data_IF_281445474386
#
_entry.id   IF_281445474386
#
_cell.length_a   1.000
_cell.length_b   1.000
_cell.length_c   1.000
_cell.angle_alpha   90.00
_cell.angle_beta   90.00
_cell.angle_gamma   90.00
#
_symmetry.space_group_name_H-M   'P 1'
#
loop_
_entity.id
_entity.type
_entity.pdbx_description
1 polymer ?
#
# COMPACT_ATOMS: atom_id res chain seq x y z
N UNK A 1 -0.34 -2.07 -3.13
CA UNK A 1 -0.41 -3.16 -2.56
C UNK A 1 0.82 -3.05 -1.57
N UNK A 2 2.59 -3.57 -1.80
CA UNK A 2 3.04 -3.78 -1.05
C UNK A 2 3.63 -2.92 0.13
N UNK A 3 3.32 -1.71 -0.23
CA UNK A 3 3.37 -0.51 0.53
C UNK A 3 1.87 -0.38 1.22
N UNK A 4 0.98 -0.61 0.87
CA UNK A 4 0.10 -0.51 2.02
C UNK A 4 0.17 -1.52 3.34
N UNK A 5 0.40 -3.47 3.07
CA UNK A 5 1.40 -3.72 3.49
C UNK A 5 2.14 -3.46 5.08
N UNK A 6 2.89 -2.69 4.22
CA UNK A 6 3.72 -2.18 5.35
C UNK A 6 3.30 -0.77 5.97
N UNK A 7 2.43 0.06 5.82
CA UNK A 7 1.53 0.63 6.25
C UNK A 7 0.68 0.09 7.52
N UNK A 8 0.14 -0.83 6.95
CA UNK A 8 -1.25 -1.49 8.15
C UNK A 8 -0.13 -2.39 9.56
N UNK A 9 0.79 -3.27 9.13
CA UNK A 9 1.81 -3.97 9.83
C UNK A 9 2.47 -2.48 11.29
N UNK A 10 3.11 -1.47 10.49
CA UNK A 10 3.42 -0.35 11.16
C UNK A 10 2.40 0.26 12.11
N UNK A 11 1.57 0.26 11.96
CA UNK A 11 0.30 1.26 12.64
C UNK A 11 -0.22 0.44 13.15
N UNK A 12 -0.07 -0.78 13.47
CA UNK A 12 -0.74 -2.48 13.78
C UNK A 12 0.57 -2.10 15.32
N UNK A 13 1.84 -2.38 14.68
CA UNK A 13 3.17 -2.40 15.61
C UNK A 13 2.98 -1.22 16.60
N UNK A 14 3.18 -0.46 16.18
CA UNK A 14 3.85 1.43 16.91
C UNK A 14 2.37 2.10 17.57
N UNK A 15 0.99 1.16 16.83
CA UNK A 15 -0.27 2.01 17.85
C UNK A 15 -1.25 1.15 17.85
N UNK A 16 -0.95 0.18 18.05
CA UNK A 16 -2.04 -0.88 18.13
C UNK A 16 -3.53 -0.30 17.20
N UNK A 17 -3.39 0.32 16.30
CA UNK A 17 -4.24 0.79 15.26
C UNK A 17 -4.32 -0.63 13.77
N UNK A 18 -5.40 -1.23 14.07
CA UNK A 18 -6.08 -2.35 13.29
C UNK A 18 -6.94 -1.55 11.98
N UNK A 19 -6.43 -2.50 10.93
CA UNK A 19 -7.19 -2.28 9.60
C UNK A 19 -8.29 -3.32 9.65
N UNK A 20 -8.94 -3.64 8.26
CA UNK A 20 -10.14 -4.59 8.40
C UNK A 20 -8.97 -5.46 7.26
N UNK A 21 -7.56 -5.28 6.89
CA UNK A 21 -7.30 -5.80 6.35
C UNK A 21 -6.70 -7.14 6.87
N UNK A 22 -6.52 -8.09 5.84
CA UNK A 22 -5.88 -9.52 6.31
C UNK A 22 -5.03 -10.04 5.47
N UNK A 23 -3.94 -9.11 5.58
CA UNK A 23 -2.54 -9.54 4.46
C UNK A 23 -2.02 -11.14 4.69
N UNK A 24 -2.01 -12.24 3.37
CA UNK A 24 -1.83 -13.47 3.38
C UNK A 24 0.03 -13.42 2.76
N UNK A 25 0.52 -14.47 2.52
CA UNK A 25 1.93 -14.57 1.60
C UNK A 25 1.26 -15.26 0.47
N UNK A 26 1.83 -14.75 -0.87
CA UNK A 26 1.40 -15.05 -2.02
C UNK A 26 2.65 -15.04 -2.63
N UNK A 27 2.50 -15.36 -4.21
CA UNK A 27 3.99 -15.86 -5.11
C UNK A 27 4.85 -14.81 -5.12
N UNK A 28 3.74 -13.41 -4.86
CA UNK A 28 4.80 -12.07 -5.26
C UNK A 28 4.97 -11.05 -3.74
N UNK A 29 4.56 -11.86 -2.89
CA UNK A 29 4.78 -11.34 -1.01
C UNK A 29 3.37 -11.18 -0.83
N UNK A 30 3.22 -9.72 0.32
CA UNK A 30 1.96 -9.51 0.75
C UNK A 30 0.86 -9.33 0.21
N UNK A 31 -0.26 -9.85 0.47
CA UNK A 31 -1.62 -9.90 -0.58
C UNK A 31 -2.98 -10.06 0.14
N UNK A 32 -3.60 -9.32 0.01
CA UNK A 32 -5.03 -9.04 0.19
C UNK A 32 -6.26 -8.63 -0.92
N UNK A 33 -7.08 -9.52 -0.96
CA UNK A 33 -8.11 -9.34 -2.08
C UNK A 33 -8.80 -7.75 -2.05
N UNK A 34 -8.83 -7.84 -1.11
CA UNK A 34 -10.12 -6.31 -0.72
C UNK A 34 -9.27 -5.19 -0.78
N UNK A 35 -7.62 -5.12 -1.19
CA UNK A 35 -6.83 -3.60 -2.07
C UNK A 35 -7.83 -3.97 -3.24
N UNK A 36 -7.92 -4.60 -4.14
CA UNK A 36 -8.54 -4.64 -5.39
C UNK A 36 -9.97 -3.91 -4.87
N UNK A 37 -10.83 -4.74 -4.71
CA UNK A 37 -11.95 -4.28 -3.69
C UNK A 37 -12.10 -2.56 -3.82
N UNK A 38 -11.26 -2.41 -2.86
CA UNK A 38 -10.86 -1.00 -2.41
C UNK A 38 -10.94 -0.03 -3.60
N UNK A 39 -9.46 -0.50 -4.90
CA UNK A 39 -9.52 0.14 -5.67
C UNK A 39 -10.39 0.27 -6.48
N UNK A 40 -11.43 -0.64 -6.88
CA UNK A 40 -12.74 -0.12 -7.77
C UNK A 40 -13.62 0.51 -7.60
N UNK A 41 -13.85 -0.03 -5.88
CA UNK A 41 -14.41 1.35 -5.18
C UNK A 41 -14.44 3.04 -5.08
N UNK A 42 -12.44 2.79 -4.92
CA UNK A 42 -12.71 4.39 -5.35
C UNK A 42 -12.64 4.77 -6.63
N UNK A 43 -12.32 3.95 -7.42
CA UNK A 43 -12.72 4.13 -9.50
C UNK A 43 -14.04 4.63 -9.42
N UNK A 44 -15.09 3.74 -8.97
CA UNK A 44 -16.51 4.06 -9.27
C UNK A 44 -16.49 5.24 -8.44
N UNK A 45 -16.14 5.80 -7.20
CA UNK A 45 -16.12 6.76 -6.35
C UNK A 45 -15.75 7.70 -7.87
N UNK A 46 -15.04 7.79 -8.39
CA UNK A 46 -14.63 8.87 -9.29
C UNK A 46 -12.74 9.44 -8.60
N UNK A 47 -12.16 9.00 -7.71
CA UNK A 47 -11.25 9.27 -6.76
C UNK A 47 -9.53 9.03 -7.06
N UNK A 48 -9.67 7.59 -8.39
CA UNK A 48 -8.91 7.62 -9.15
C UNK A 48 -9.39 7.41 -10.23
N UNK A 49 -8.14 7.67 -11.63
CA UNK A 49 -8.29 6.76 -12.77
C UNK A 49 -7.25 5.81 -13.31
N UNK A 50 -8.11 4.89 -14.06
CA UNK A 50 -7.03 3.87 -14.08
C UNK A 50 -6.46 3.93 -15.70
N UNK A 51 -5.56 3.75 -15.72
CA UNK A 51 -5.12 4.02 -17.26
C UNK A 51 -3.79 2.96 -17.93
N UNK A 52 -3.82 2.17 -18.80
CA UNK A 52 -2.95 1.31 -19.17
C UNK A 52 -1.67 1.93 -19.28
N UNK A 53 -0.88 1.08 -18.76
CA UNK A 53 0.65 1.58 -18.92
C UNK A 53 1.48 1.58 -20.38
N UNK A 54 2.04 2.69 -20.90
CA UNK A 54 3.04 2.78 -21.91
C UNK A 54 4.07 1.94 -22.29
N UNK A 55 4.68 1.70 -21.07
CA UNK A 55 5.56 1.20 -20.74
C UNK A 55 6.13 -0.02 -20.14
N UNK A 56 5.23 -0.97 -19.60
CA UNK A 56 4.89 -1.93 -19.56
C UNK A 56 3.23 -2.71 -19.39
N UNK A 57 3.44 -4.07 -19.56
CA UNK A 57 1.83 -5.12 -19.62
C UNK A 57 1.24 -4.66 -18.14
N UNK A 58 0.42 -4.08 -17.89
CA UNK A 58 0.20 -3.50 -16.57
C UNK A 58 -0.74 -2.25 -16.72
N UNK A 59 -2.08 -2.20 -15.56
CA UNK A 59 -2.44 -1.14 -15.01
C UNK A 59 -1.64 -0.04 -14.31
N UNK A 60 -1.57 1.12 -14.69
CA UNK A 60 -1.41 2.32 -13.68
C UNK A 60 -2.65 2.88 -12.93
N UNK A 61 -2.60 3.24 -11.45
CA UNK A 61 -3.33 4.10 -11.14
C UNK A 61 -2.87 5.49 -10.73
N UNK A 62 -4.02 6.42 -10.68
CA UNK A 62 -3.45 7.78 -10.45
C UNK A 62 -4.32 8.70 -9.53
N UNK A 63 -4.36 9.48 -8.84
CA UNK A 63 -5.34 9.93 -8.00
C UNK A 63 -5.85 11.00 -8.82
N UNK A 64 -7.24 11.20 -8.65
CA UNK A 64 -8.13 12.39 -9.73
C UNK A 64 -7.98 13.40 -8.56
N UNK A 65 -8.35 14.94 -9.18
CA UNK A 65 -8.36 15.87 -8.41
C UNK A 65 -9.07 15.89 -6.84
N UNK A 66 -10.22 15.42 -7.30
CA UNK A 66 -10.97 15.01 -5.91
C UNK A 66 -10.82 14.19 -5.42
N UNK A 67 -9.64 13.06 -5.78
CA UNK A 67 -9.04 11.80 -4.95
C UNK A 67 -7.85 12.45 -4.16
N UNK A 68 -7.05 13.29 -4.75
CA UNK A 68 -5.94 13.83 -4.19
C UNK A 68 -6.79 15.07 -2.65
N UNK A 69 -7.93 15.41 -2.95
CA UNK A 69 -8.71 16.60 -2.36
C UNK A 69 -8.53 15.46 -0.74
N UNK A 70 -9.57 15.06 -1.48
CA UNK A 70 -10.19 13.41 -0.15
C UNK A 70 -9.31 12.87 0.36
N UNK A 71 -7.77 13.05 -0.26
CA UNK A 71 -6.95 11.56 0.73
C UNK A 71 -6.20 12.70 1.29
N UNK A 72 -5.67 14.45 1.16
CA UNK A 72 -5.16 15.14 2.11
C UNK A 72 -6.26 15.43 2.90
N UNK A 73 -7.33 15.62 3.06
CA UNK A 73 -8.55 15.93 3.92
C UNK A 73 -8.40 14.78 4.88
N UNK A 74 -8.66 13.64 4.70
CA UNK A 74 -8.45 12.02 5.21
C UNK A 74 -7.00 11.95 6.22
N UNK A 75 -5.78 12.41 5.63
CA UNK A 75 -4.51 12.48 6.18
C UNK A 75 -4.32 13.85 7.32
N UNK A 76 -4.63 14.54 7.07
CA UNK A 76 -5.19 16.04 8.21
C UNK A 76 -5.56 15.89 9.38
N UNK A 77 -6.70 14.95 8.97
CA UNK A 77 -7.29 14.16 10.38
C UNK A 77 -6.66 13.37 10.81
N UNK A 78 -5.36 12.96 10.68
CA UNK A 78 -5.02 11.67 11.54
C UNK A 78 -4.18 12.50 12.53
N UNK A 79 -3.68 11.57 13.64
CA UNK A 79 -2.73 12.69 14.48
C UNK A 79 -1.51 12.60 14.17
N UNK A 80 -1.02 13.48 14.34
CA UNK A 80 0.41 14.17 13.55
C UNK A 80 1.65 12.21 13.83
N UNK A 81 1.97 11.59 14.97
CA UNK A 81 2.48 10.37 14.89
C UNK A 81 1.92 9.37 13.83
N UNK A 82 1.10 9.35 13.37
CA UNK A 82 0.26 8.60 12.02
C UNK A 82 0.98 9.16 10.63
N UNK A 83 0.69 10.60 11.04
CA UNK A 83 0.91 11.46 9.38
C UNK A 83 2.82 10.89 9.37
N UNK A 84 3.26 11.43 10.72
CA UNK A 84 4.88 11.38 10.48
C UNK A 84 4.92 9.65 9.74
N UNK A 85 4.83 8.49 10.68
CA UNK A 85 5.12 7.09 10.15
C UNK A 85 4.49 6.64 8.24
N UNK A 86 3.02 7.35 7.89
CA UNK A 86 2.64 7.19 7.07
C UNK A 86 3.99 7.86 6.05
N UNK A 87 4.25 9.29 6.31
CA UNK A 87 5.12 9.91 5.28
C UNK A 87 6.88 9.09 5.40
N UNK A 88 6.36 8.86 6.51
CA UNK A 88 8.46 7.89 7.05
C UNK A 88 8.60 6.51 5.60
N UNK A 89 7.09 5.94 5.98
CA UNK A 89 6.81 4.97 4.98
C UNK A 89 7.04 4.80 3.77
N UNK A 90 6.19 6.04 3.00
CA UNK A 90 6.43 6.59 1.68
C UNK A 90 7.82 6.91 0.96
N UNK A 91 8.35 7.60 2.22
CA UNK A 91 9.68 8.46 1.45
C UNK A 91 10.80 7.40 1.88
N UNK A 92 10.82 6.68 2.54
CA UNK A 92 12.11 5.00 3.06
C UNK A 92 11.62 4.33 1.80
N UNK A 93 10.48 4.02 1.85
CA UNK A 93 10.32 1.91 1.37
C UNK A 93 9.26 2.33 0.44
N UNK A 94 8.11 3.30 -0.34
CA UNK A 94 6.94 3.33 -1.13
C UNK A 94 7.69 3.76 -2.61
N UNK A 95 8.75 4.70 -2.21
CA UNK A 95 9.44 5.33 -3.90
C UNK A 95 10.79 4.88 -4.08
N UNK A 96 10.42 3.62 -2.89
CA UNK A 96 12.18 2.59 -3.75
C UNK A 96 11.43 1.68 -4.72
N UNK A 97 12.36 1.23 -5.39
CA UNK A 97 12.05 0.13 -6.38
C UNK A 97 11.48 -1.09 -5.83
N UNK A 98 10.47 -1.76 -6.24
CA UNK A 98 9.66 -3.07 -5.84
C UNK A 98 10.66 -3.89 -4.95
N UNK A 99 11.57 -4.36 -5.28
CA UNK A 99 12.43 -5.52 -5.18
C UNK A 99 12.76 -4.91 -3.97
N UNK A 100 13.06 -3.57 -3.52
CA UNK A 100 14.27 -2.59 -2.11
C UNK A 100 13.09 -2.76 -1.25
N UNK A 101 11.51 -2.59 -1.81
CA UNK A 101 10.38 -2.76 -1.28
C UNK A 101 10.38 -4.10 -0.34
N UNK A 102 10.47 -5.15 -1.23
CA UNK A 102 10.19 -6.61 -1.10
C UNK A 102 11.15 -7.05 -0.35
N UNK A 103 12.74 -6.63 -0.38
CA UNK A 103 13.28 -7.10 0.11
C UNK A 103 13.49 -6.69 1.78
N UNK A 104 13.07 -5.51 1.64
CA UNK A 104 12.74 -5.09 3.40
C UNK A 104 11.55 -5.79 4.02
N UNK A 105 10.23 -5.91 3.43
CA UNK A 105 9.49 -6.72 3.74
C UNK A 105 9.58 -8.14 3.98
N UNK A 106 10.56 -8.85 3.40
CA UNK A 106 10.78 -10.26 3.80
C UNK A 106 11.74 -10.39 4.90
N UNK A 107 12.61 -9.32 5.06
CA UNK A 107 13.69 -8.83 6.20
C UNK A 107 12.80 -9.10 7.41
N UNK A 108 12.23 -8.33 7.65
CA UNK A 108 11.20 -7.67 8.73
C UNK A 108 9.95 -8.90 9.23
N UNK A 109 9.05 -9.04 7.86
CA UNK A 109 8.56 -10.43 8.32
C UNK A 109 8.85 -11.40 7.08
N UNK A 110 9.25 -12.30 7.87
CA UNK A 110 9.57 -13.43 6.93
C UNK A 110 8.65 -14.68 6.16
N UNK A 111 7.49 -14.53 7.16
CA UNK A 111 6.29 -15.35 6.61
C UNK A 111 5.79 -14.70 5.90
N UNK A 112 5.88 -13.91 4.83
CA UNK A 112 5.43 -13.15 3.85
C UNK A 112 6.14 -13.42 2.73
N UNK A 113 7.12 -14.31 2.78
CA UNK A 113 8.11 -15.26 1.54
C UNK A 113 7.93 -16.28 1.41
N UNK A 114 6.94 -16.87 2.54
CA UNK A 114 7.01 -18.81 2.23
C UNK A 114 6.24 -18.94 1.12
N UNK A 115 5.59 -18.52 0.29
CA UNK A 115 5.26 -18.69 -1.17
C UNK A 115 5.90 -18.14 -2.25
N UNK A 116 6.79 -17.29 -2.25
CA UNK A 116 7.57 -16.31 -2.76
C UNK A 116 8.24 -16.94 -3.89
N UNK A 117 8.13 -16.61 -5.46
CA UNK A 117 8.44 -17.04 -6.22
C UNK A 117 9.67 -16.45 -6.98
N UNK A 118 10.25 -15.16 -6.29
CA UNK A 118 11.04 -14.26 -5.83
C UNK A 118 12.52 -14.14 -4.98
N UNK A 119 12.08 -15.67 -4.13
CA UNK A 119 13.30 -15.76 -3.76
C UNK A 119 14.41 -16.71 -3.96
#
# INVERSE_FOLDING_TARGET
>A
MKGLFLVDRKLEEEFGDQTDLNFQPDRYGPLDPKVYDAIESLEEDGLISREESTDYDGTEFALTDSGRSRGQELFEQLQEDRQELISWIKGRHVLQSLSKLLSFVYNQYPKMAENSELT
#
